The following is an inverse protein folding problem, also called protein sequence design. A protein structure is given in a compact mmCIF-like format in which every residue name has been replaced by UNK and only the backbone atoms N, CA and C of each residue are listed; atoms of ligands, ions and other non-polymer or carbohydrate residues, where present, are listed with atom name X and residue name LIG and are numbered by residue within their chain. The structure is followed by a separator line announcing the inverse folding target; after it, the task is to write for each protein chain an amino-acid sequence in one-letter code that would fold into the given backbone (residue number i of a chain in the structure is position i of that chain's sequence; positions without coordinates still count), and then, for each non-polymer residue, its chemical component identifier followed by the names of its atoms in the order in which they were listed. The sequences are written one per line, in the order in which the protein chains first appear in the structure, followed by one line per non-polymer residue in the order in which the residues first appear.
data_IF_351755185087
#
_entry.id   IF_351755185087
#
_cell.length_a   1.000
_cell.length_b   1.000
_cell.length_c   1.000
_cell.angle_alpha   90.00
_cell.angle_beta   90.00
_cell.angle_gamma   90.00
#
_symmetry.space_group_name_H-M   'P 1'
#
loop_
_entity.id
_entity.type
_entity.pdbx_description
1 polymer ?
#
# COMPACT_ATOMS: atom_id res chain seq x y z
N UNK A 1 9.58 -0.64 30.18
CA UNK A 1 10.09 -0.46 29.17
C UNK A 1 10.62 -0.82 28.12
N UNK A 2 10.31 -0.54 26.57
CA UNK A 2 10.24 -1.18 25.86
C UNK A 2 11.93 -1.62 25.49
N UNK A 3 12.89 -3.10 25.09
CA UNK A 3 13.79 -2.99 24.91
C UNK A 3 13.84 -2.64 23.95
N UNK A 4 13.10 -1.91 22.72
CA UNK A 4 13.38 -1.54 20.95
C UNK A 4 13.94 -0.14 21.32
N UNK A 5 13.20 0.70 22.70
CA UNK A 5 14.10 2.09 22.86
C UNK A 5 15.17 1.86 24.19
N UNK A 6 15.23 1.32 24.98
CA UNK A 6 16.03 0.98 25.85
C UNK A 6 17.15 0.84 25.12
N UNK A 7 17.55 0.10 24.17
CA UNK A 7 18.83 -0.65 23.78
C UNK A 7 19.13 -0.09 22.14
N UNK A 8 17.94 1.55 22.09
CA UNK A 8 18.51 2.08 20.63
C UNK A 8 19.85 2.82 21.15
N UNK A 9 20.79 2.48 20.09
CA UNK A 9 22.06 2.76 19.88
C UNK A 9 21.91 4.52 19.95
N UNK A 10 23.08 4.56 20.48
CA UNK A 10 23.36 6.35 21.21
C UNK A 10 24.26 7.24 19.95
N UNK A 11 25.48 6.05 19.46
CA UNK A 11 26.04 6.65 18.39
C UNK A 11 25.87 5.79 17.56
N UNK A 12 26.43 6.55 16.42
CA UNK A 12 26.24 5.82 14.87
C UNK A 12 27.34 4.36 14.90
N UNK A 13 28.64 4.73 15.53
CA UNK A 13 29.35 3.46 15.55
C UNK A 13 28.16 1.52 16.24
N UNK A 14 27.36 2.36 17.02
CA UNK A 14 26.93 1.19 18.12
C UNK A 14 25.54 0.58 17.42
N UNK A 15 25.15 1.42 15.81
CA UNK A 15 24.37 0.78 14.42
C UNK A 15 25.29 -0.70 14.48
N UNK A 16 24.04 -1.82 14.50
CA UNK A 16 24.64 -2.91 13.71
C UNK A 16 24.33 -3.23 12.19
N UNK A 17 25.71 -3.42 11.50
CA UNK A 17 25.87 -4.20 10.51
C UNK A 17 25.51 -2.82 9.39
N UNK A 18 25.29 -2.83 8.11
CA UNK A 18 25.73 -1.74 7.04
C UNK A 18 26.52 -0.72 7.04
N UNK A 19 28.09 -1.22 7.66
CA UNK A 19 29.05 -0.37 8.01
C UNK A 19 29.12 0.19 6.46
N UNK A 20 29.69 0.26 5.59
CA UNK A 20 29.71 0.87 4.23
C UNK A 20 28.93 2.06 3.66
N UNK A 21 27.97 1.33 3.94
CA UNK A 21 26.36 2.30 3.86
C UNK A 21 26.76 3.85 5.20
N UNK A 22 27.20 3.53 6.49
CA UNK A 22 27.09 4.17 7.02
C UNK A 22 27.93 5.36 7.05
N UNK A 23 29.38 4.59 6.53
CA UNK A 23 30.65 5.25 6.09
C UNK A 23 30.35 6.08 4.88
N UNK A 24 29.50 5.56 4.03
CA UNK A 24 29.51 7.21 2.94
C UNK A 24 28.51 8.01 3.35
N UNK A 25 27.56 7.57 4.73
CA UNK A 25 26.70 8.53 4.65
C UNK A 25 27.25 9.36 5.88
N UNK A 26 28.23 9.25 7.05
CA UNK A 26 28.96 10.05 7.73
C UNK A 26 30.04 10.92 6.60
N UNK A 27 30.87 10.29 5.69
CA UNK A 27 31.30 11.00 4.54
C UNK A 27 30.68 11.85 4.20
N UNK A 28 29.41 12.00 3.39
CA UNK A 28 28.62 13.02 2.76
C UNK A 28 28.74 14.43 4.00
N UNK A 29 27.92 14.08 5.34
CA UNK A 29 27.94 14.91 6.82
C UNK A 29 29.03 15.40 7.21
N UNK A 30 30.40 15.11 6.73
CA UNK A 30 31.35 15.76 6.61
C UNK A 30 32.04 16.78 5.56
N UNK A 31 31.65 16.21 4.39
CA UNK A 31 31.66 17.20 3.36
C UNK A 31 30.27 17.38 2.63
N UNK A 32 29.24 17.81 3.84
CA UNK A 32 28.45 18.84 3.35
C UNK A 32 28.52 20.28 3.30
N UNK A 33 28.39 20.67 2.06
CA UNK A 33 27.78 22.10 2.23
C UNK A 33 26.85 22.74 0.80
N UNK A 34 26.15 23.84 1.34
CA UNK A 34 25.16 24.22 0.59
C UNK A 34 24.77 23.94 -1.17
N UNK A 35 23.86 23.70 -1.61
CA UNK A 35 23.79 23.09 -2.66
C UNK A 35 23.84 21.42 -3.17
N UNK A 36 24.58 20.79 -1.51
CA UNK A 36 24.99 19.40 -2.14
C UNK A 36 23.52 18.57 -1.54
N UNK A 37 23.43 17.74 -3.12
CA UNK A 37 22.53 16.26 -3.28
C UNK A 37 21.94 15.91 -1.89
N UNK A 38 20.50 16.00 -1.53
CA UNK A 38 20.23 15.56 -0.69
C UNK A 38 20.40 13.75 -0.44
N UNK A 39 20.71 13.22 0.83
CA UNK A 39 20.55 11.33 0.74
C UNK A 39 18.99 11.00 0.97
N UNK A 40 18.62 9.82 0.32
CA UNK A 40 17.66 9.30 0.47
C UNK A 40 18.14 8.03 1.27
N UNK A 41 17.82 7.43 2.39
CA UNK A 41 17.79 6.03 2.33
C UNK A 41 17.05 4.98 2.31
N UNK A 42 17.24 4.30 1.61
CA UNK A 42 16.53 3.04 1.45
C UNK A 42 16.37 2.00 1.76
N UNK A 43 15.65 1.25 2.51
CA UNK A 43 15.79 0.19 2.76
C UNK A 43 14.67 -0.51 3.89
N UNK A 44 14.35 -1.86 4.08
CA UNK A 44 12.85 -2.42 4.63
C UNK A 44 12.64 -1.58 5.92
N UNK A 45 11.81 -1.72 6.34
CA UNK A 45 11.42 -1.48 7.82
C UNK A 45 12.03 -2.05 9.28
N UNK A 46 12.46 -1.22 9.87
CA UNK A 46 13.22 -1.56 11.24
C UNK A 46 14.85 -2.23 11.26
N UNK A 47 15.55 -1.24 10.13
CA UNK A 47 16.80 -1.41 9.81
C UNK A 47 17.39 -0.53 10.65
N UNK A 48 16.83 1.23 11.29
CA UNK A 48 17.52 2.00 11.75
C UNK A 48 17.55 3.24 10.56
N UNK A 49 17.16 3.26 9.84
CA UNK A 49 16.73 4.56 8.85
C UNK A 49 16.89 5.76 9.78
N UNK A 50 15.58 6.07 10.55
CA UNK A 50 14.96 7.43 11.26
C UNK A 50 16.06 6.97 12.55
N UNK A 51 16.53 5.75 13.10
CA UNK A 51 17.77 6.31 14.47
C UNK A 51 18.94 6.60 13.43
N UNK A 52 19.35 6.56 12.74
CA UNK A 52 20.58 6.80 11.78
C UNK A 52 20.48 8.39 11.83
N UNK A 53 19.31 9.19 10.66
CA UNK A 53 18.96 10.21 10.88
C UNK A 53 19.36 11.24 12.48
N UNK A 54 18.28 10.43 13.57
CA UNK A 54 18.65 11.33 14.63
C UNK A 54 20.58 11.14 15.41
N UNK A 55 20.71 10.36 15.02
CA UNK A 55 22.44 10.45 15.63
C UNK A 55 23.25 11.04 14.61
N UNK A 56 22.79 10.99 13.33
CA UNK A 56 23.88 12.24 12.98
C UNK A 56 23.37 13.71 13.24
N UNK A 57 22.36 13.64 13.12
CA UNK A 57 22.14 15.37 14.37
C UNK A 57 22.92 15.35 14.94
N UNK A 58 22.32 14.65 16.42
CA UNK A 58 23.17 14.51 17.17
C UNK A 58 24.91 14.42 17.14
N UNK A 59 25.41 13.98 16.47
CA UNK A 59 26.82 13.90 16.45
C UNK A 59 27.38 14.95 15.44
N UNK A 60 26.59 15.77 14.45
CA UNK A 60 26.93 16.87 13.66
C UNK A 60 26.62 18.11 14.56
N UNK A 61 26.18 18.18 15.76
CA UNK A 61 25.22 19.63 15.79
C UNK A 61 23.94 19.82 14.68
N UNK A 62 23.54 19.57 14.55
CA UNK A 62 22.17 20.20 13.59
C UNK A 62 21.17 19.39 14.83
N UNK A 63 20.29 20.40 14.67
CA UNK A 63 18.92 20.70 15.15
C UNK A 63 17.75 19.82 14.06
N UNK A 64 17.36 19.10 14.20
CA UNK A 64 16.69 17.99 13.71
C UNK A 64 15.15 18.33 13.35
N UNK A 65 14.65 18.22 12.46
CA UNK A 65 12.97 18.76 12.16
C UNK A 65 12.61 17.06 11.30
N UNK A 66 11.93 16.98 12.40
CA UNK A 66 11.38 15.06 11.83
C UNK A 66 9.76 15.76 11.22
N UNK A 67 9.84 15.38 10.08
CA UNK A 67 8.12 15.36 8.89
C UNK A 67 7.77 13.73 8.60
N UNK A 68 6.94 13.74 8.51
CA UNK A 68 6.40 12.42 8.05
C UNK A 68 5.99 13.13 6.40
N UNK A 69 5.67 11.49 5.61
CA UNK A 69 5.65 12.12 3.82
C UNK A 69 3.28 12.56 4.05
N UNK A 70 3.33 12.55 5.02
CA UNK A 70 1.63 12.66 5.18
C UNK A 70 1.87 14.47 5.89
N UNK A 71 3.42 14.78 6.12
CA UNK A 71 2.79 16.35 6.41
C UNK A 71 3.15 17.20 5.44
N UNK A 72 3.94 16.48 4.24
CA UNK A 72 4.27 16.99 3.30
C UNK A 72 3.61 16.76 1.51
N UNK A 73 2.12 16.33 1.93
CA UNK A 73 1.45 15.99 1.03
C UNK A 73 0.89 16.90 0.31
N UNK A 74 0.62 18.17 0.67
CA UNK A 74 0.04 19.49 -0.13
C UNK A 74 1.28 20.51 -0.53
N UNK A 75 1.17 21.13 -1.65
CA UNK A 75 2.00 22.07 -1.61
C UNK A 75 2.23 23.42 -0.70
N UNK A 76 0.83 23.99 -0.13
CA UNK A 76 0.81 24.38 0.72
C UNK A 76 1.33 24.10 2.39
N UNK A 77 1.22 23.17 2.59
CA UNK A 77 1.96 22.57 3.94
C UNK A 77 3.46 22.17 3.72
N UNK A 78 3.96 21.74 2.46
CA UNK A 78 5.35 22.37 2.34
C UNK A 78 5.86 23.32 2.28
N UNK A 79 4.93 24.64 1.54
CA UNK A 79 5.40 25.99 2.01
C UNK A 79 5.41 26.36 3.26
N UNK A 80 4.38 25.83 4.39
CA UNK A 80 4.37 26.66 5.17
C UNK A 80 5.25 25.92 6.22
N UNK A 81 5.95 24.52 6.27
CA UNK A 81 6.76 24.25 7.24
C UNK A 81 8.37 24.53 6.52
N UNK A 82 8.66 23.58 5.19
CA UNK A 82 10.00 24.36 4.66
C UNK A 82 10.68 25.87 4.45
N UNK A 83 9.64 26.29 3.95
CA UNK A 83 9.85 27.73 3.79
C UNK A 83 10.31 28.51 4.43
N UNK A 84 10.21 28.65 5.76
CA UNK A 84 10.36 29.54 7.18
C UNK A 84 11.94 29.22 7.68
N UNK A 85 11.95 27.35 7.18
CA UNK A 85 13.63 26.67 7.65
C UNK A 85 14.23 26.95 7.33
N UNK A 86 14.33 27.19 5.30
CA UNK A 86 14.98 27.46 4.28
C UNK A 86 15.22 28.90 3.93
N UNK A 87 14.32 30.08 4.38
CA UNK A 87 14.67 31.32 4.59
C UNK A 87 14.63 31.40 5.29
N UNK A 88 15.20 31.36 6.65
CA UNK A 88 16.06 31.79 7.73
C UNK A 88 17.29 31.75 7.87
N UNK A 89 18.26 32.28 7.71
CA UNK A 89 19.76 32.80 8.66
C UNK A 89 19.32 32.53 10.02
N UNK A 90 19.27 31.01 10.91
CA UNK A 90 18.53 30.46 12.11
C UNK A 90 18.77 31.42 12.85
N UNK A 91 18.15 32.38 13.61
CA UNK A 91 18.44 32.75 15.20
C UNK A 91 18.55 31.52 16.02
N UNK A 92 18.30 30.24 15.54
CA UNK A 92 18.07 28.63 16.38
C UNK A 92 19.19 27.79 16.01
N UNK A 93 20.17 28.15 15.66
CA UNK A 93 20.80 26.66 15.45
C UNK A 93 21.10 26.71 13.98
N UNK A 94 21.79 25.11 13.62
CA UNK A 94 21.90 24.71 12.19
C UNK A 94 20.61 23.34 12.03
N UNK A 95 19.69 24.09 10.91
CA UNK A 95 18.32 23.12 10.81
C UNK A 95 19.08 22.32 10.24
N UNK A 96 18.28 20.73 10.16
CA UNK A 96 18.37 19.82 9.24
C UNK A 96 17.05 19.07 9.36
N UNK A 97 16.67 18.90 7.52
CA UNK A 97 15.40 18.10 7.69
C UNK A 97 15.31 16.25 7.65
N UNK A 98 14.47 15.78 7.78
CA UNK A 98 14.41 14.85 8.03
C UNK A 98 13.18 14.71 7.82
N UNK A 99 12.80 14.04 6.62
CA UNK A 99 11.51 13.26 6.04
C UNK A 99 11.25 12.05 5.91
N UNK A 100 10.57 11.01 6.75
CA UNK A 100 10.14 9.87 6.64
C UNK A 100 8.94 9.18 5.64
N UNK A 101 9.03 8.24 5.53
CA UNK A 101 7.97 6.79 4.43
C UNK A 101 7.97 8.33 3.17
N UNK A 102 8.70 8.86 2.44
CA UNK A 102 9.10 9.51 1.55
C UNK A 102 8.27 8.67 0.09
N UNK A 103 8.16 6.92 0.39
CA UNK A 103 7.72 6.26 -0.37
C UNK A 103 5.94 6.48 -0.13
N UNK A 104 5.44 6.41 0.44
CA UNK A 104 3.88 6.66 1.10
C UNK A 104 3.41 7.95 0.42
N UNK A 105 4.68 9.08 -0.53
CA UNK A 105 3.39 10.29 -1.15
C UNK A 105 2.49 9.58 -2.59
N UNK A 106 1.60 9.36 -2.70
CA UNK A 106 0.95 8.93 -3.36
C UNK A 106 0.00 9.43 -4.49
N UNK A 107 -0.10 9.60 -6.01
CA UNK A 107 0.24 10.66 -6.85
C UNK A 107 -1.57 11.04 -7.11
N UNK A 108 -2.22 10.86 -7.18
CA UNK A 108 -3.48 11.46 -7.44
C UNK A 108 -4.44 12.62 -6.30
N UNK A 109 -3.68 12.39 -4.59
CA UNK A 109 -4.31 12.87 -3.67
C UNK A 109 -3.37 14.20 -3.43
N UNK A 110 -2.15 13.85 -4.00
CA UNK A 110 -0.72 15.04 -3.65
C UNK A 110 -1.23 16.09 -4.90
N UNK A 111 -1.70 17.31 -4.17
CA UNK A 111 -1.82 18.71 -4.43
C UNK A 111 -0.67 19.47 -5.22
N UNK A 112 0.13 18.61 -6.02
CA UNK A 112 1.40 19.43 -6.28
C UNK A 112 2.78 19.43 -5.26
N UNK A 113 2.32 18.23 -4.29
CA UNK A 113 3.38 18.28 -3.23
C UNK A 113 4.52 17.57 -3.48
N UNK A 114 4.94 16.37 -4.09
CA UNK A 114 6.14 15.51 -4.62
C UNK A 114 6.63 17.01 -5.57
N UNK A 115 6.01 17.87 -6.69
CA UNK A 115 6.85 18.32 -7.33
C UNK A 115 7.36 19.77 -6.76
N UNK A 116 6.96 20.71 -5.60
CA UNK A 116 7.54 21.32 -5.20
C UNK A 116 8.49 20.76 -3.97
N UNK A 117 8.37 19.70 -3.19
CA UNK A 117 9.24 18.93 -2.91
C UNK A 117 10.96 18.83 -3.66
N UNK A 118 10.74 18.08 -4.78
CA UNK A 118 11.30 17.61 -6.23
C UNK A 118 12.25 19.51 -6.06
N UNK A 119 11.31 20.32 -6.38
CA UNK A 119 12.09 21.85 -6.13
C UNK A 119 13.05 22.35 -5.50
N UNK A 120 12.57 21.86 -4.06
CA UNK A 120 13.50 22.17 -2.86
C UNK A 120 14.66 21.26 -2.96
N UNK A 121 14.34 19.65 -3.41
CA UNK A 121 15.52 19.01 -3.08
C UNK A 121 16.60 19.29 -4.33
N UNK A 122 16.66 19.95 -5.29
CA UNK A 122 17.64 20.17 -6.60
C UNK A 122 18.06 21.70 -6.11
N UNK A 123 17.68 22.44 -5.22
CA UNK A 123 18.80 23.28 -4.55
C UNK A 123 18.12 23.72 -2.76
N UNK A 124 19.32 22.85 -2.08
CA UNK A 124 18.67 22.23 -0.92
C UNK A 124 20.10 23.69 0.17
N UNK A 125 19.38 24.63 1.17
CA UNK A 125 20.11 25.25 1.79
C UNK A 125 20.60 24.89 2.88
N UNK A 126 19.70 23.97 3.37
CA UNK A 126 20.18 22.49 4.62
C UNK A 126 20.65 21.72 4.46
N UNK A 127 20.82 20.72 5.31
CA UNK A 127 21.20 19.17 4.97
C UNK A 127 19.66 18.48 4.95
N UNK A 128 19.26 17.86 4.27
CA UNK A 128 18.18 17.07 4.04
C UNK A 128 18.19 15.69 4.01
N UNK A 129 17.76 14.89 4.30
CA UNK A 129 17.75 13.41 4.77
C UNK A 129 16.11 13.17 4.65
N UNK A 130 16.10 11.98 3.36
CA UNK A 130 14.84 11.05 3.07
C UNK A 130 15.25 9.92 3.79
N UNK A 131 13.83 9.10 3.82
CA UNK A 131 13.77 7.45 4.09
C UNK A 131 12.60 7.00 3.31
N UNK A 132 12.92 5.86 2.78
CA UNK A 132 11.84 5.52 2.13
C UNK A 132 12.15 3.57 2.68
N UNK A 133 10.77 3.12 2.49
CA UNK A 133 10.89 1.47 2.69
C UNK A 133 11.03 1.14 1.29
N UNK A 134 10.49 1.22 0.22
CA UNK A 134 10.53 0.76 -1.07
C UNK A 134 10.79 2.38 -2.29
N UNK A 135 11.49 2.28 -2.93
CA UNK A 135 12.09 3.01 -4.09
C UNK A 135 11.46 2.54 -5.69
N UNK A 136 10.98 1.94 -5.57
CA UNK A 136 9.80 1.46 -7.05
C UNK A 136 9.36 2.50 -7.53
N UNK A 137 8.54 2.96 -7.39
CA UNK A 137 7.34 4.04 -7.69
C UNK A 137 7.64 5.13 -8.54
N UNK A 138 6.90 5.26 -9.49
CA UNK A 138 7.02 6.28 -10.38
C UNK A 138 7.40 7.61 -9.88
N UNK A 139 7.42 7.79 -8.94
CA UNK A 139 7.60 8.96 -7.97
C UNK A 139 8.96 9.39 -7.64
N UNK A 140 9.18 7.63 -6.83
CA UNK A 140 10.32 7.84 -6.41
C UNK A 140 11.34 7.23 -7.24
N UNK A 141 11.41 7.56 -8.76
CA UNK A 141 12.24 7.34 -9.75
C UNK A 141 12.70 8.79 -9.84
N UNK A 142 11.45 9.94 -9.76
CA UNK A 142 11.94 11.56 -9.98
C UNK A 142 12.78 11.83 -8.72
N UNK A 143 12.04 11.45 -7.55
CA UNK A 143 13.00 11.81 -6.79
C UNK A 143 14.66 11.67 -6.70
N UNK A 144 14.77 10.12 -7.17
CA UNK A 144 16.19 9.79 -7.36
C UNK A 144 17.17 10.42 -8.43
N UNK A 145 16.32 10.93 -9.25
CA UNK A 145 17.23 12.03 -9.93
C UNK A 145 17.95 13.27 -9.05
N UNK A 146 17.12 13.54 -8.50
CA UNK A 146 18.01 14.63 -7.83
C UNK A 146 18.65 14.58 -6.20
N UNK A 147 18.96 13.16 -5.95
CA UNK A 147 19.14 12.63 -4.17
C UNK A 147 20.18 12.11 -4.87
N UNK A 148 20.94 11.52 -3.37
CA UNK A 148 21.82 10.53 -3.80
C UNK A 148 21.60 9.55 -2.92
N UNK A 149 21.45 8.14 -3.51
CA UNK A 149 20.19 6.98 -2.83
C UNK A 149 21.70 6.38 -1.69
N UNK A 150 21.31 5.75 -0.64
CA UNK A 150 21.89 5.01 0.00
C UNK A 150 21.02 3.91 0.40
N UNK A 151 21.57 2.59 0.29
CA UNK A 151 20.92 1.32 0.73
C UNK A 151 21.48 0.70 1.42
N UNK A 152 20.37 0.64 2.60
CA UNK A 152 20.57 -0.23 4.03
C UNK A 152 20.32 -1.67 3.24
N UNK A 153 20.60 -2.56 3.65
CA UNK A 153 19.85 -4.19 3.27
C UNK A 153 19.88 -4.55 4.96
N UNK A 154 18.93 -5.46 4.92
CA UNK A 154 17.99 -6.51 5.89
C UNK A 154 19.41 -6.88 6.51
N UNK A 155 19.28 -7.11 7.75
CA UNK A 155 20.38 -7.39 8.83
C UNK A 155 20.59 -9.07 8.54
N UNK A 156 22.13 -9.81 8.05
CA UNK A 156 22.36 -11.00 8.14
C UNK A 156 21.46 -11.86 9.51
N UNK A 157 21.07 -13.29 9.50
CA UNK A 157 20.54 -13.66 10.93
C UNK A 157 21.34 -13.36 11.44
N UNK A 158 22.61 -14.27 11.47
CA UNK A 158 24.19 -14.62 12.45
C UNK A 158 23.78 -12.80 13.43
N UNK A 159 23.69 -11.81 12.44
CA UNK A 159 24.24 -10.22 13.10
C UNK A 159 23.57 -10.47 14.35
N UNK A 160 22.05 -10.59 13.85
CA UNK A 160 20.61 -10.16 14.58
C UNK A 160 20.67 -11.26 15.56
N UNK A 161 21.04 -12.46 15.63
CA UNK A 161 21.43 -13.65 16.92
C UNK A 161 22.55 -12.89 17.51
N UNK A 162 23.93 -12.84 17.36
CA UNK A 162 24.84 -11.65 17.95
C UNK A 162 24.43 -10.34 18.50
N UNK A 163 23.82 -9.76 17.94
CA UNK A 163 23.17 -8.47 18.83
C UNK A 163 22.49 -8.83 19.64
N UNK A 164 21.23 -10.15 19.37
CA UNK A 164 20.07 -10.19 20.54
C UNK A 164 20.74 -10.68 21.96
N UNK A 165 21.44 -11.35 21.60
CA UNK A 165 22.20 -12.42 22.71
C UNK A 165 23.11 -11.04 23.71
N UNK A 166 23.67 -10.43 23.12
CA UNK A 166 23.98 -8.86 24.16
C UNK A 166 22.89 -8.34 24.83
N UNK A 167 21.79 -8.26 24.26
CA UNK A 167 20.37 -7.86 24.94
C UNK A 167 20.07 -8.72 26.25
N UNK A 168 20.43 -9.67 25.60
CA UNK A 168 19.71 -11.32 26.67
C UNK A 168 20.95 -11.42 28.46
N UNK A 169 21.99 -11.33 27.47
CA UNK A 169 22.74 -11.61 28.44
C UNK A 169 22.50 -9.90 29.55
N UNK A 170 22.27 -8.79 29.16
CA UNK A 170 22.13 -7.35 30.01
C UNK A 170 21.10 -7.74 30.43
N UNK A 171 19.95 -8.06 30.06
CA UNK A 171 18.62 -8.34 30.81
C UNK A 171 18.49 -9.45 31.64
N UNK A 172 19.52 -10.39 31.84
CA UNK A 172 19.60 -11.84 32.81
C UNK A 172 18.93 -12.74 32.80
N UNK A 173 18.27 -12.90 31.12
CA UNK A 173 17.45 -13.78 30.66
C UNK A 173 17.97 -14.86 29.59
N UNK A 174 17.28 -16.38 29.36
CA UNK A 174 17.85 -16.94 28.54
C UNK A 174 16.41 -17.24 27.77
N UNK A 175 16.65 -17.46 26.65
CA UNK A 175 15.47 -17.81 25.71
C UNK A 175 15.73 -19.94 25.02
N UNK A 176 15.15 -20.32 25.01
CA UNK A 176 15.81 -21.85 24.49
C UNK A 176 16.29 -21.35 22.99
N UNK A 177 17.02 -22.01 22.37
CA UNK A 177 17.95 -21.75 21.57
C UNK A 177 17.27 -22.08 19.51
N UNK A 178 16.03 -22.91 20.25
CA UNK A 178 14.95 -23.48 18.50
C UNK A 178 14.42 -21.97 18.72
N UNK A 179 13.60 -21.63 19.92
CA UNK A 179 12.62 -20.16 19.66
C UNK A 179 13.45 -19.14 19.63
N UNK A 180 14.39 -18.58 20.02
CA UNK A 180 15.29 -17.68 19.55
C UNK A 180 15.64 -18.06 17.70
N UNK A 181 15.87 -18.93 17.30
CA UNK A 181 16.35 -19.15 15.79
C UNK A 181 15.07 -18.44 14.86
N UNK A 182 13.89 -19.25 15.53
CA UNK A 182 12.38 -19.17 14.62
C UNK A 182 12.42 -17.35 14.51
N UNK A 183 12.52 -16.94 16.09
CA UNK A 183 12.07 -15.39 15.77
C UNK A 183 13.31 -14.41 15.72
N UNK A 184 14.24 -15.20 15.05
CA UNK A 184 15.49 -14.27 13.97
C UNK A 184 15.23 -14.57 12.83
N UNK A 185 14.50 -15.94 12.56
CA UNK A 185 14.39 -15.70 10.71
C UNK A 185 13.29 -15.54 10.90
N UNK A 186 12.34 -15.06 11.53
CA UNK A 186 10.90 -14.76 11.22
C UNK A 186 11.01 -13.41 10.56
N UNK A 187 11.89 -12.54 11.77
CA UNK A 187 12.00 -10.94 11.66
C UNK A 187 12.52 -10.79 10.82
N UNK A 188 13.02 -11.24 9.65
CA UNK A 188 13.67 -10.72 8.19
C UNK A 188 14.15 -10.15 8.17
N UNK A 189 15.31 -9.80 9.25
CA UNK A 189 15.84 -8.41 9.06
C UNK A 189 15.71 -6.83 9.97
N UNK A 190 14.69 -7.15 10.17
CA UNK A 190 13.63 -6.21 10.95
C UNK A 190 14.15 -6.66 12.44
N UNK A 191 15.13 -5.60 12.96
CA UNK A 191 15.53 -5.74 14.32
C UNK A 191 14.75 -5.08 15.51
N UNK A 192 13.51 -4.29 15.01
CA UNK A 192 13.02 -4.09 15.81
C UNK A 192 11.61 -4.75 16.18
N UNK A 193 10.98 -5.39 15.05
CA UNK A 193 10.58 -6.39 15.34
C UNK A 193 10.72 -7.62 16.26
N UNK A 194 12.19 -8.30 16.29
CA UNK A 194 13.00 -9.45 16.81
C UNK A 194 13.22 -8.51 17.94
N UNK A 195 13.23 -7.65 18.34
CA UNK A 195 13.14 -7.76 20.24
C UNK A 195 11.91 -7.33 20.60
N UNK A 196 11.16 -6.84 20.14
CA UNK A 196 10.03 -6.84 20.76
C UNK A 196 9.41 -8.14 21.04
N UNK A 197 9.48 -9.27 19.71
CA UNK A 197 8.84 -10.36 19.57
C UNK A 197 9.33 -11.39 21.34
N UNK A 198 11.28 -10.93 21.25
CA UNK A 198 12.11 -11.59 21.94
C UNK A 198 11.80 -11.41 23.40
N UNK A 199 11.38 -9.70 23.45
CA UNK A 199 11.14 -9.36 25.12
C UNK A 199 9.48 -9.84 25.01
N UNK A 200 8.71 -9.76 24.29
CA UNK A 200 7.47 -10.65 24.47
C UNK A 200 7.27 -11.92 25.31
N UNK A 201 8.09 -12.87 24.21
CA UNK A 201 8.33 -14.17 25.01
C UNK A 201 9.03 -14.48 26.19
N UNK A 202 10.01 -13.53 26.81
CA UNK A 202 10.81 -13.69 27.74
C UNK A 202 10.04 -12.98 29.21
N UNK A 203 9.05 -12.06 29.16
CA UNK A 203 8.36 -11.49 29.92
C UNK A 203 7.12 -12.09 30.07
N UNK A 204 6.54 -12.81 28.75
CA UNK A 204 5.37 -13.47 29.48
C UNK A 204 4.25 -12.48 29.49
N UNK A 205 4.79 -11.16 28.75
CA UNK A 205 3.65 -10.29 28.29
C UNK A 205 3.39 -10.45 27.10
N UNK A 206 2.31 -11.26 26.66
CA UNK A 206 1.13 -11.17 25.21
C UNK A 206 1.28 -9.31 25.02
N UNK A 207 2.22 -8.80 24.14
CA UNK A 207 1.54 -7.62 23.91
C UNK A 207 0.55 -8.33 23.57
N UNK A 208 -0.58 -7.21 23.54
CA UNK A 208 -1.87 -7.47 22.93
C UNK A 208 -1.53 -8.08 21.88
N UNK A 209 -1.95 -9.45 21.36
CA UNK A 209 -0.99 -9.88 20.12
C UNK A 209 -2.18 -9.44 18.48
N UNK A 210 -1.13 -8.27 18.63
CA UNK A 210 -1.19 -8.95 16.86
C UNK A 210 -0.54 -10.01 17.30
N UNK A 211 -0.70 -11.00 17.11
CA UNK A 211 -0.05 -12.54 16.72
C UNK A 211 0.48 -11.92 15.10
N UNK A 212 1.90 -12.07 15.30
CA UNK A 212 2.87 -11.76 14.07
C UNK A 212 1.77 -12.56 13.08
N UNK A 213 0.65 -12.71 12.51
CA UNK A 213 -0.20 -12.70 11.23
C UNK A 213 1.31 -12.71 10.48
N UNK A 214 1.96 -13.86 10.14
CA UNK A 214 2.37 -13.71 8.69
C UNK A 214 2.00 -12.99 7.79
N UNK A 215 2.54 -11.90 7.29
CA UNK A 215 1.76 -10.84 6.01
C UNK A 215 1.99 -11.95 5.37
N UNK A 216 0.33 -12.89 5.17
CA UNK A 216 0.13 -13.42 4.12
C UNK A 216 -0.15 -12.82 2.84
N UNK A 217 0.85 -13.39 1.74
CA UNK A 217 0.58 -12.77 0.55
C UNK A 217 -0.82 -13.01 0.07
N UNK A 218 -1.05 -12.68 -0.89
CA UNK A 218 -2.50 -12.75 -1.46
C UNK A 218 -2.78 -14.13 -1.71
N UNK A 219 -1.98 -14.38 -2.48
CA UNK A 219 -1.83 -16.17 -3.06
C UNK A 219 -2.41 -16.83 -1.48
N UNK A 220 -1.41 -16.84 -0.71
CA UNK A 220 -1.39 -17.58 0.54
C UNK A 220 -2.50 -17.44 1.41
N UNK A 221 -3.25 -16.11 1.69
CA UNK A 221 -4.22 -15.17 2.38
C UNK A 221 -5.58 -16.07 1.60
N UNK A 222 -5.56 -16.03 0.26
CA UNK A 222 -7.22 -16.40 -0.07
C UNK A 222 -6.93 -18.20 0.05
N UNK A 223 -5.82 -19.02 -0.26
CA UNK A 223 -5.70 -20.23 -0.52
C UNK A 223 -5.98 -20.73 0.95
N UNK A 224 -5.53 -20.03 2.34
CA UNK A 224 -5.84 -19.87 3.62
C UNK A 224 -7.23 -19.86 4.27
N UNK A 225 -7.59 -19.13 3.46
CA UNK A 225 -9.00 -18.36 3.91
C UNK A 225 -9.77 -19.43 3.18
N UNK A 226 -9.79 -20.10 2.19
CA UNK A 226 -10.60 -21.42 1.83
C UNK A 226 -10.29 -22.51 2.38
N UNK A 227 -9.43 -22.56 3.22
CA UNK A 227 -9.05 -24.08 3.42
C UNK A 227 -9.41 -24.08 4.72
N UNK A 228 -9.82 -22.21 5.41
CA UNK A 228 -9.64 -22.73 7.21
C UNK A 228 -10.84 -23.66 7.67
N UNK A 229 -11.20 -24.18 8.32
CA UNK A 229 -12.03 -24.97 9.38
C UNK A 229 -13.06 -24.32 9.99
N UNK A 230 -12.92 -22.98 10.60
CA UNK A 230 -14.02 -22.61 11.36
C UNK A 230 -13.86 -21.36 10.52
N UNK A 231 -15.01 -20.64 10.66
CA UNK A 231 -15.45 -19.19 10.86
C UNK A 231 -14.12 -18.07 11.39
N UNK A 232 -13.84 -18.64 12.14
CA UNK A 232 -12.75 -17.48 13.13
C UNK A 232 -11.77 -17.55 12.79
N UNK A 233 -11.35 -18.65 12.02
CA UNK A 233 -9.89 -18.81 11.52
C UNK A 233 -9.49 -17.88 10.09
N UNK A 234 -11.11 -18.10 9.80
CA UNK A 234 -11.10 -17.26 8.37
C UNK A 234 -11.01 -15.99 8.69
N UNK A 235 -11.40 -15.59 9.95
CA UNK A 235 -11.94 -14.31 10.20
C UNK A 235 -10.67 -13.79 10.19
N UNK A 236 -9.65 -14.23 10.82
CA UNK A 236 -8.24 -14.31 11.67
C UNK A 236 -7.76 -14.19 10.61
N UNK A 237 -7.34 -14.91 8.96
CA UNK A 237 -6.67 -14.85 8.00
C UNK A 237 -7.54 -13.72 7.02
N UNK A 238 -8.35 -12.99 7.38
CA UNK A 238 -8.66 -11.91 6.37
C UNK A 238 -8.31 -10.51 7.00
N UNK A 239 -7.87 -10.28 8.67
CA UNK A 239 -7.32 -9.47 8.96
C UNK A 239 -5.75 -9.49 8.95
N UNK A 240 -5.06 -10.58 8.63
CA UNK A 240 -3.17 -10.58 8.57
C UNK A 240 -3.08 -10.81 7.25
N UNK A 241 -4.35 -10.57 6.17
CA UNK A 241 -4.24 -10.38 4.75
C UNK A 241 -3.81 -8.66 4.77
N UNK A 242 -2.89 -8.41 5.14
CA UNK A 242 -2.65 -6.34 5.23
C UNK A 242 -2.38 -5.81 3.58
N UNK A 243 -3.20 -5.75 2.85
CA UNK A 243 -2.88 -5.90 1.23
C UNK A 243 -4.03 -4.69 1.11
N UNK A 244 -3.76 -3.97 0.02
CA UNK A 244 -5.34 -3.06 -0.69
C UNK A 244 -6.87 -3.72 -0.84
N UNK A 245 -7.64 -2.46 0.18
CA UNK A 245 -8.93 -3.40 -0.11
C UNK A 245 -9.37 -3.63 -1.46
N UNK A 246 -9.11 -2.52 -2.70
CA UNK A 246 -9.62 -3.45 -3.87
C UNK A 246 -8.92 -4.41 -4.42
N UNK A 247 -7.24 -4.68 -3.82
CA UNK A 247 -6.54 -5.79 -4.44
C UNK A 247 -7.07 -6.91 -4.06
N UNK A 248 -7.82 -6.99 -2.69
CA UNK A 248 -8.31 -7.86 -2.00
C UNK A 248 -9.18 -8.42 -2.70
N UNK A 249 -10.59 -7.54 -2.63
CA UNK A 249 -11.36 -7.60 -3.56
C UNK A 249 -11.83 -8.48 -4.71
N UNK A 250 -10.60 -7.56 -5.98
CA UNK A 250 -10.11 -8.36 -6.90
C UNK A 250 -9.86 -9.52 -6.79
N UNK A 251 -9.02 -9.92 -5.65
CA UNK A 251 -8.69 -11.24 -5.67
C UNK A 251 -9.66 -12.36 -5.61
N UNK A 252 -10.75 -12.19 -4.25
CA UNK A 252 -11.72 -12.92 -4.15
C UNK A 252 -12.03 -13.23 -5.16
N UNK A 253 -12.70 -12.07 -6.51
CA UNK A 253 -13.14 -12.50 -7.05
C UNK A 253 -13.26 -13.21 -7.96
N UNK A 254 -11.20 -12.98 -8.91
CA UNK A 254 -10.92 -13.47 -9.41
C UNK A 254 -10.84 -15.05 -9.46
N UNK A 255 -10.30 -15.13 -7.97
CA UNK A 255 -10.59 -16.78 -7.58
C UNK A 255 -11.74 -17.76 -7.55
N UNK A 256 -13.11 -16.94 -7.14
CA UNK A 256 -14.05 -17.18 -7.63
C UNK A 256 -14.89 -17.72 -8.86
N UNK A 257 -14.33 -16.50 -9.50
CA UNK A 257 -14.97 -16.68 -11.50
C UNK A 257 -13.96 -17.70 -11.99
N UNK A 258 -13.06 -18.11 -11.57
CA UNK A 258 -11.87 -19.41 -12.08
C UNK A 258 -12.30 -20.45 -11.36
N UNK A 259 -13.13 -20.66 -10.18
CA UNK A 259 -13.31 -22.08 -9.88
C UNK A 259 -14.26 -22.59 -10.43
N UNK A 260 -14.32 -23.88 -9.90
CA UNK A 260 -15.74 -24.94 -10.89
C UNK A 260 -16.49 -25.16 -9.55
N UNK A 261 -17.20 -24.28 -9.42
CA UNK A 261 -18.36 -24.33 -8.44
C UNK A 261 -19.79 -24.10 -9.18
N UNK A 262 -21.03 -25.03 -8.31
CA UNK A 262 -22.31 -24.75 -8.95
C UNK A 262 -22.93 -23.19 -9.00
N UNK A 263 -23.63 -23.21 -10.14
CA UNK A 263 -23.83 -21.52 -10.00
C UNK A 263 -24.78 -20.87 -9.22
N UNK A 264 -24.86 -21.56 -8.02
CA UNK A 264 -25.93 -21.37 -7.07
C UNK A 264 -24.90 -20.65 -6.33
N UNK A 265 -24.30 -21.22 -5.76
CA UNK A 265 -23.17 -21.03 -5.02
C UNK A 265 -22.19 -19.57 -6.06
N UNK A 266 -21.80 -20.19 -6.83
CA UNK A 266 -21.13 -18.89 -7.47
C UNK A 266 -22.10 -17.15 -7.37
N UNK A 267 -23.33 -17.52 -7.98
CA UNK A 267 -24.16 -16.77 -7.73
C UNK A 267 -24.06 -15.58 -5.92
N UNK A 268 -24.47 -16.58 -5.13
CA UNK A 268 -24.24 -16.11 -3.59
C UNK A 268 -22.88 -15.59 -3.55
N UNK A 269 -21.88 -16.04 -3.89
CA UNK A 269 -20.33 -15.44 -3.38
C UNK A 269 -20.02 -13.74 -4.44
N UNK A 270 -20.78 -13.91 -5.45
CA UNK A 270 -20.84 -12.96 -6.56
C UNK A 270 -21.63 -11.40 -5.63
N UNK A 271 -22.65 -12.08 -4.97
CA UNK A 271 -23.59 -10.98 -4.62
C UNK A 271 -22.86 -10.11 -3.30
N UNK A 272 -21.88 -11.40 -2.78
CA UNK A 272 -21.54 -10.79 -1.58
C UNK A 272 -20.48 -9.45 -2.17
N UNK A 273 -19.05 -10.36 -2.96
CA UNK A 273 -18.51 -9.52 -3.45
C UNK A 273 -18.98 -7.87 -3.83
N UNK A 274 -20.08 -7.79 -4.56
CA UNK A 274 -20.76 -6.91 -5.11
C UNK A 274 -21.51 -6.00 -4.16
N UNK A 275 -21.39 -6.47 -2.58
CA UNK A 275 -21.37 -5.54 -1.76
C UNK A 275 -20.25 -5.26 -1.19
N UNK A 276 -19.10 -6.11 -1.32
CA UNK A 276 -18.31 -5.58 -0.46
C UNK A 276 -17.31 -4.40 -1.65
N UNK A 277 -17.68 -4.12 -3.26
CA UNK A 277 -16.91 -3.27 -4.21
C UNK A 277 -18.00 -2.04 -4.13
N UNK A 278 -19.46 -2.21 -3.78
CA UNK A 278 -20.24 -1.30 -3.39
C UNK A 278 -19.75 -0.09 -2.23
N UNK A 279 -19.56 -1.40 -1.20
CA UNK A 279 -19.27 -0.23 0.21
C UNK A 279 -17.64 -0.23 0.17
N UNK A 280 -16.62 -0.41 -0.93
CA UNK A 280 -15.65 0.07 -0.75
C UNK A 280 -15.35 1.32 -1.41
N UNK A 281 -16.74 1.20 -2.97
CA UNK A 281 -17.04 2.69 -3.98
C UNK A 281 -17.49 4.27 -3.17
N UNK A 282 -18.47 3.69 -2.34
CA UNK A 282 -19.02 4.70 -1.13
C UNK A 282 -17.92 5.63 -0.66
N UNK A 283 -16.63 4.40 0.24
CA UNK A 283 -16.03 4.80 0.83
C UNK A 283 -14.78 5.95 0.26
N UNK A 284 -14.64 5.37 -1.06
CA UNK A 284 -13.81 6.52 -1.85
C UNK A 284 -14.60 7.20 -2.72
N UNK A 285 -16.00 7.62 -2.80
CA UNK A 285 -17.02 8.97 -3.11
C UNK A 285 -16.99 9.52 -1.58
N UNK A 286 -17.32 9.38 -0.53
CA UNK A 286 -17.83 10.15 0.89
C UNK A 286 -16.28 9.99 1.29
N UNK A 287 -15.14 9.37 1.23
CA UNK A 287 -13.82 9.88 2.39
C UNK A 287 -13.93 9.16 3.92
N UNK A 288 -14.99 8.57 3.98
CA UNK A 288 -15.36 7.68 5.26
C UNK A 288 -14.47 6.27 5.41
N UNK A 289 -12.98 6.75 5.69
CA UNK A 289 -12.17 5.53 5.86
C UNK A 289 -12.87 4.51 7.20
N UNK A 290 -13.65 4.79 8.24
CA UNK A 290 -14.00 4.15 8.94
C UNK A 290 -14.89 3.13 8.60
N UNK A 291 -15.64 2.73 7.48
CA UNK A 291 -16.39 1.84 7.04
C UNK A 291 -15.52 0.90 6.65
N UNK A 292 -14.43 0.94 6.54
CA UNK A 292 -13.57 -0.03 6.12
C UNK A 292 -13.23 -1.05 7.16
N UNK A 293 -13.77 -0.95 8.16
CA UNK A 293 -13.92 -2.57 9.02
C UNK A 293 -15.01 -3.29 8.76
N UNK A 294 -15.54 -2.70 8.05
CA UNK A 294 -16.94 -3.53 7.58
C UNK A 294 -16.33 -4.45 6.71
N UNK A 295 -15.35 -3.98 5.72
CA UNK A 295 -14.98 -4.55 4.23
C UNK A 295 -14.96 -6.07 4.91
N UNK A 296 -13.80 -6.45 5.60
CA UNK A 296 -13.47 -7.91 6.40
C UNK A 296 -14.73 -8.47 6.63
N UNK A 297 -15.47 -8.06 7.54
CA UNK A 297 -17.22 -8.78 7.67
C UNK A 297 -18.10 -8.86 6.56
N UNK A 298 -17.87 -8.09 5.52
CA UNK A 298 -18.35 -8.61 4.19
C UNK A 298 -17.81 -10.05 3.52
N UNK A 299 -16.83 -9.70 3.68
CA UNK A 299 -15.80 -10.66 2.86
C UNK A 299 -15.86 -12.15 3.48
N UNK A 300 -15.72 -11.69 4.99
CA UNK A 300 -16.26 -13.14 5.82
C UNK A 300 -17.52 -13.87 5.46
N UNK A 301 -18.49 -13.18 4.52
CA UNK A 301 -19.88 -14.09 4.07
C UNK A 301 -19.09 -15.33 3.04
N UNK A 302 -17.87 -14.63 2.40
CA UNK A 302 -17.30 -15.90 1.34
C UNK A 302 -17.01 -17.32 1.89
N UNK A 303 -16.84 -17.34 3.54
CA UNK A 303 -16.20 -18.35 3.61
C UNK A 303 -17.64 -19.37 3.61
N UNK A 304 -16.99 -20.50 3.20
CA UNK A 304 -17.96 -21.87 3.38
C UNK A 304 -16.94 -22.76 3.41
N UNK A 305 -17.19 -24.06 4.21
CA UNK A 305 -16.35 -24.96 4.33
C UNK A 305 -16.22 -25.59 3.37
N UNK A 306 -15.35 -26.76 2.90
CA UNK A 306 -15.13 -27.44 1.70
C UNK A 306 -15.82 -26.97 0.33
N UNK A 307 -15.48 -25.72 0.12
CA UNK A 307 -15.23 -25.22 -0.98
C UNK A 307 -14.09 -25.11 -1.75
N UNK A 308 -13.75 -26.02 -2.86
CA UNK A 308 -12.42 -25.83 -3.67
C UNK A 308 -12.01 -25.00 -4.23
N UNK A 309 -12.38 -23.42 -3.98
CA UNK A 309 -11.22 -22.23 -4.46
C UNK A 309 -10.47 -22.39 -4.01
N UNK A 310 -8.90 -21.99 -4.76
CA UNK A 310 -7.78 -21.57 -4.94
C UNK A 310 -7.60 -20.05 -5.78
N UNK A 311 -6.63 -19.63 -5.22
CA UNK A 311 -6.02 -18.20 -5.48
C UNK A 311 -5.87 -18.35 -7.14
N UNK A 312 -6.47 -17.60 -7.78
CA UNK A 312 -5.94 -17.24 -9.78
C UNK A 312 -5.95 -15.73 -9.71
N UNK A 313 -5.32 -15.35 -10.57
CA UNK A 313 -5.30 -14.18 -10.72
C UNK A 313 -6.12 -14.03 -12.67
N UNK A 314 -7.00 -13.76 -12.55
CA UNK A 314 -8.32 -13.84 -13.56
C UNK A 314 -7.76 -11.97 -14.08
N UNK A 315 -6.84 -11.78 -15.43
CA UNK A 315 -6.70 -10.91 -16.19
C UNK A 315 -7.25 -10.72 -17.28
N UNK A 316 -8.68 -9.99 -17.42
CA UNK A 316 -8.92 -9.44 -18.74
C UNK A 316 -8.30 -9.00 -19.15
N UNK A 317 -8.32 -9.76 -20.57
CA UNK A 317 -7.47 -9.12 -21.93
C UNK A 317 -7.54 -7.65 -22.24
N UNK A 318 -6.51 -7.12 -22.72
CA UNK A 318 -6.31 -5.94 -23.09
C UNK A 318 -7.41 -5.65 -24.47
N UNK A 319 -7.21 -6.18 -25.24
CA UNK A 319 -8.18 -6.24 -26.45
C UNK A 319 -10.00 -6.01 -25.64
N UNK A 320 -10.30 -7.06 -24.61
CA UNK A 320 -11.75 -7.06 -24.24
C UNK A 320 -11.63 -5.50 -23.36
N UNK A 321 -10.67 -5.75 -22.39
CA UNK A 321 -10.96 -4.11 -21.52
C UNK A 321 -10.83 -2.78 -22.46
N UNK A 322 -10.40 -2.55 -23.93
CA UNK A 322 -10.60 -1.84 -24.64
C UNK A 322 -11.97 -1.75 -25.51
N UNK A 323 -12.69 -2.87 -25.78
CA UNK A 323 -13.64 -3.71 -26.55
C UNK A 323 -14.81 -2.30 -25.19
N UNK A 324 -14.70 -3.16 -23.83
CA UNK A 324 -15.45 -2.28 -23.12
C UNK A 324 -15.77 -1.38 -22.77
N UNK A 325 -14.43 -0.39 -22.25
CA UNK A 325 -14.52 0.74 -22.69
C UNK A 325 -15.18 1.63 -23.94
N UNK A 326 -14.42 1.17 -25.06
CA UNK A 326 -15.30 1.81 -26.82
C UNK A 326 -16.64 1.63 -26.75
N UNK A 327 -17.19 0.46 -26.31
CA UNK A 327 -18.82 0.37 -26.69
C UNK A 327 -19.78 0.61 -25.58
N UNK A 328 -19.14 0.36 -24.15
CA UNK A 328 -19.44 1.19 -23.46
C UNK A 328 -19.77 3.04 -23.15
N UNK A 329 -18.54 3.76 -24.14
CA UNK A 329 -18.80 4.76 -24.43
C UNK A 329 -19.99 5.20 -25.64
N UNK A 330 -19.96 4.47 -26.39
CA UNK A 330 -21.05 4.32 -27.42
C UNK A 330 -22.29 4.01 -27.21
N UNK A 331 -22.33 3.00 -26.57
CA UNK A 331 -23.83 2.84 -25.66
C UNK A 331 -24.44 3.81 -25.04
N UNK A 332 -23.27 4.54 -23.84
CA UNK A 332 -24.02 5.68 -22.65
C UNK A 332 -24.51 6.70 -23.55
N UNK A 333 -23.52 6.96 -24.63
CA UNK A 333 -24.07 8.51 -25.79
C UNK A 333 -25.21 7.83 -26.41
N UNK A 334 -25.72 6.87 -26.91
CA UNK A 334 -26.54 6.11 -27.50
C UNK A 334 -27.98 6.35 -26.00
N UNK A 335 -27.71 5.55 -25.52
CA UNK A 335 -28.69 5.88 -24.52
C UNK A 335 -29.26 7.16 -23.03
N UNK A 336 -28.18 8.07 -23.65
CA UNK A 336 -28.02 9.58 -23.45
C UNK A 336 -29.36 10.07 -24.66
N UNK A 337 -29.06 9.76 -25.84
CA UNK A 337 -29.91 10.44 -26.98
C UNK A 337 -31.04 10.07 -26.74
N UNK A 338 -31.41 8.54 -26.88
CA UNK A 338 -32.63 7.76 -26.83
C UNK A 338 -33.13 8.26 -25.26
N UNK A 339 -32.78 8.48 -23.86
CA UNK A 339 -33.89 8.66 -22.82
C UNK A 339 -33.82 9.85 -22.86
N UNK A 340 -33.23 11.13 -23.34
CA UNK A 340 -33.93 12.31 -23.78
C UNK A 340 -35.65 11.96 -24.28
N UNK A 341 -35.30 11.76 -25.42
CA UNK A 341 -36.60 11.34 -26.41
C UNK A 341 -37.49 10.90 -25.84
N UNK A 342 -37.40 9.79 -24.93
CA UNK A 342 -38.87 8.83 -24.25
C UNK A 342 -38.81 9.60 -22.91
N UNK A 343 -37.91 10.52 -22.44
CA UNK A 343 -37.95 11.43 -21.31
C UNK A 343 -38.19 10.73 -20.07
N UNK A 344 -37.33 9.18 -19.67
CA UNK A 344 -36.94 8.85 -18.92
C UNK A 344 -35.76 8.74 -18.46
N UNK A 345 -35.34 8.36 -17.08
CA UNK A 345 -33.51 7.96 -17.01
C UNK A 345 -33.13 7.44 -17.87
N UNK A 346 -31.56 7.76 -17.89
CA UNK A 346 -30.21 6.57 -18.68
C UNK A 346 -30.29 5.22 -17.81
N UNK A 347 -30.10 5.13 -16.75
CA UNK A 347 -30.49 3.81 -15.96
C UNK A 347 -31.42 3.59 -16.30
N UNK A 348 -33.00 3.96 -16.32
CA UNK A 348 -34.05 3.07 -17.12
C UNK A 348 -33.83 2.47 -17.83
N UNK A 349 -33.57 3.97 -19.11
CA UNK A 349 -33.18 2.78 -20.13
C UNK A 349 -32.37 1.77 -20.36
N UNK A 350 -31.05 1.97 -19.81
CA UNK A 350 -29.98 1.36 -20.25
C UNK A 350 -30.28 -0.56 -19.38
N UNK A 351 -31.27 -0.25 -18.22
CA UNK A 351 -31.22 -1.37 -17.52
C UNK A 351 -32.79 -2.12 -18.11
N UNK A 352 -33.51 -1.41 -18.16
CA UNK A 352 -35.18 -2.37 -18.86
C UNK A 352 -35.29 -2.06 -20.31
N UNK A 353 -35.09 -1.04 -20.80
CA UNK A 353 -35.60 -0.83 -22.51
C UNK A 353 -34.42 -1.12 -23.72
N UNK A 354 -33.48 -1.22 -22.83
CA UNK A 354 -32.35 -1.54 -24.19
C UNK A 354 -32.23 -2.63 -24.41
N UNK A 355 -32.38 -3.45 -23.80
CA UNK A 355 -32.35 -5.60 -24.14
C UNK A 355 -33.38 -5.62 -25.09
N UNK A 356 -34.80 -5.21 -24.50
CA UNK A 356 -36.06 -4.90 -25.41
C UNK A 356 -36.18 -4.38 -26.25
N UNK A 357 -35.74 -3.06 -26.88
CA UNK A 357 -35.24 -2.38 -27.79
C UNK A 357 -34.65 -3.15 -29.09
N UNK A 358 -33.28 -3.69 -28.43
CA UNK A 358 -32.92 -4.58 -29.60
C UNK A 358 -33.32 -6.33 -29.78
N UNK A 359 -33.86 -6.20 -29.14
CA UNK A 359 -34.86 -7.30 -29.30
C UNK A 359 -36.10 -7.56 -30.11
N UNK A 360 -36.64 -6.13 -29.98
CA UNK A 360 -37.39 -6.01 -30.82
C UNK A 360 -36.98 -5.44 -32.30
N UNK A 361 -36.07 -4.77 -32.46
CA UNK A 361 -35.12 -4.54 -33.77
C UNK A 361 -34.93 -5.91 -34.25
N UNK A 362 -34.51 -6.90 -33.38
CA UNK A 362 -33.44 -8.21 -34.14
C UNK A 362 -35.03 -8.78 -34.70
N UNK A 363 -36.46 -8.63 -34.14
CA UNK A 363 -37.37 -9.21 -34.69
C UNK A 363 -38.14 -8.79 -35.60
N UNK A 364 -37.64 -7.65 -36.01
CA UNK A 364 -38.01 -6.67 -37.38
C UNK A 364 -39.11 -5.51 -37.16
N UNK A 365 -39.93 -5.82 -35.50
CA UNK A 365 -40.99 -5.40 -35.28
C UNK A 365 -41.02 -3.82 -34.89
N UNK A 366 -39.63 -2.98 -34.40
CA UNK A 366 -39.07 -2.13 -34.34
C UNK A 366 -38.50 -1.52 -35.46
N UNK A 367 -38.27 -0.56 -36.45
CA UNK A 367 -37.40 0.57 -37.35
C UNK A 367 -37.03 1.67 -36.34
N UNK A 368 -35.98 1.76 -36.08
CA UNK A 368 -35.89 3.00 -35.00
C UNK A 368 -34.44 3.65 -36.06
N UNK A 369 -35.02 4.61 -36.81
CA UNK A 369 -33.78 5.54 -37.93
C UNK A 369 -33.01 6.41 -36.30
N UNK A 370 -31.48 5.62 -36.75
CA UNK A 370 -30.11 5.88 -35.69
C UNK A 370 -29.33 6.41 -37.12
N UNK A 371 -28.42 7.13 -35.97
CA UNK A 371 -27.38 7.89 -36.89
C UNK A 371 -26.30 6.55 -36.93
N UNK A 372 -25.84 6.47 -38.55
CA UNK A 372 -24.78 5.27 -38.90
C UNK A 372 -23.79 5.18 -37.88
N UNK A 373 -23.43 5.86 -37.27
CA UNK A 373 -22.12 6.23 -36.11
C UNK A 373 -22.16 4.90 -34.91
N UNK A 374 -24.11 4.76 -34.63
CA UNK A 374 -24.39 3.52 -33.60
C UNK A 374 -24.64 2.50 -34.32
N UNK A 375 -24.73 2.21 -35.73
CA UNK A 375 -25.33 0.69 -36.11
C UNK A 375 -24.22 -0.12 -36.14
N UNK A 376 -22.93 -0.15 -36.20
CA UNK A 376 -22.40 -0.99 -35.52
C UNK A 376 -22.43 -1.90 -34.63
N UNK A 377 -22.67 -1.19 -33.26
CA UNK A 377 -22.74 -1.26 -32.26
C UNK A 377 -24.12 -1.94 -31.82
N UNK A 378 -25.16 -1.45 -32.48
CA UNK A 378 -26.17 -2.34 -32.41
C UNK A 378 -26.41 -3.67 -32.86
N UNK A 379 -25.44 -4.02 -34.43
CA UNK A 379 -25.96 -5.15 -34.77
C UNK A 379 -24.76 -6.11 -33.97
N UNK A 380 -23.84 -5.99 -33.19
CA UNK A 380 -22.87 -6.40 -32.55
C UNK A 380 -23.87 -6.85 -31.24
N UNK A 381 -24.37 -5.86 -30.44
CA UNK A 381 -24.87 -6.11 -29.39
C UNK A 381 -26.77 -6.83 -29.76
N UNK A 382 -27.22 -7.02 -30.98
CA UNK A 382 -28.50 -7.70 -31.75
C UNK A 382 -27.51 -9.40 -31.69
N UNK A 383 -26.41 -9.34 -32.18
CA UNK A 383 -25.91 -10.67 -32.13
C UNK A 383 -25.80 -11.50 -30.96
N UNK A 384 -25.40 -10.83 -29.78
CA UNK A 384 -25.36 -11.26 -28.44
C UNK A 384 -26.72 -11.49 -27.46
N UNK A 385 -27.39 -11.17 -28.26
CA UNK A 385 -29.05 -11.88 -27.75
C UNK A 385 -29.67 -12.64 -28.44
N UNK A 386 -29.35 -13.67 -27.37
CA UNK A 386 -30.25 -15.06 -27.81
C UNK A 386 -31.85 -15.40 -28.10
#
# INVERSE_FOLDING_TARGET
MMWSEKYRPKTIVDLVGNEEARSDFVDWFTRWKKGTKPILLVGPPGIGKTTLAKLAAKQFGYDLIELNASDVRSKGRIQDILQPILGSESLLGHPMIFIDEVDGIHGRADYGGAETLIKILKEPTVPILLAANSDISTKMKSIKKVVRTIRLKPLPPRMMQLYINIILKKEGVSLAPKSLQKIVIESRGDLRSMINSIQANVTGFEPPTEKSFERLDIEEGINAFFKSHSIDEARMILYSMHIDPREKINAFYSSIITSNIDKKNLAYMLEIISKADMLYGKIMKTQNWRLLRYLDSILLGLYKPDTPIRYSRFNLSWPMINRIRWDGKKIKLLSNMISKNLHISVSTFTTFVFNTMLFCMKNNNLDFELDEEFDDIIEKEMSLIK
#
